data_IF_324632024187
#
_entry.id   IF_324632024187
#
_cell.length_a   1.000
_cell.length_b   1.000
_cell.length_c   1.000
_cell.angle_alpha   90.00
_cell.angle_beta   90.00
_cell.angle_gamma   90.00
#
_symmetry.space_group_name_H-M   'P 1'
#
loop_
_entity.id
_entity.type
_entity.pdbx_description
1 polymer ?
#
# COMPACT_ATOMS: atom_id res chain seq x y z
N UNK A 1 17.97 19.89 3.72
CA UNK A 1 17.12 20.41 3.70
C UNK A 1 16.39 21.66 4.17
N UNK A 2 15.57 21.92 3.88
CA UNK A 2 14.51 23.50 3.60
C UNK A 2 13.39 23.23 5.01
N UNK A 3 13.64 24.27 5.31
CA UNK A 3 11.60 24.29 6.11
C UNK A 3 11.53 25.92 5.73
N UNK A 4 10.11 25.58 5.99
CA UNK A 4 9.43 26.81 5.36
C UNK A 4 8.12 27.00 5.88
N UNK A 5 7.64 27.88 5.44
CA UNK A 5 5.78 28.10 5.26
C UNK A 5 5.22 29.41 4.45
N UNK A 6 4.68 28.41 3.78
CA UNK A 6 4.07 29.21 2.58
C UNK A 6 2.94 30.11 3.16
N UNK A 7 2.09 30.18 4.16
CA UNK A 7 1.21 30.94 4.71
C UNK A 7 1.22 30.96 6.02
N UNK A 8 0.98 32.13 7.40
CA UNK A 8 1.32 31.71 8.62
C UNK A 8 -0.38 31.81 8.98
N UNK A 9 -0.84 30.70 9.39
CA UNK A 9 -2.10 30.50 9.54
C UNK A 9 -2.03 29.73 11.27
N UNK A 10 -2.68 30.36 11.91
CA UNK A 10 -3.01 29.79 13.36
C UNK A 10 -4.21 28.22 13.77
N UNK A 11 -3.31 27.63 14.42
CA UNK A 11 -4.67 26.63 14.67
C UNK A 11 -3.80 25.60 14.11
N UNK A 12 -2.89 25.29 12.90
CA UNK A 12 -2.34 24.18 12.18
C UNK A 12 -1.21 23.55 12.94
N UNK A 13 -1.31 22.23 13.17
CA UNK A 13 -0.80 21.13 13.70
C UNK A 13 1.00 20.97 13.28
N UNK A 14 1.10 21.36 11.84
CA UNK A 14 2.21 20.93 11.15
C UNK A 14 2.76 22.55 10.02
N UNK A 15 2.61 23.42 10.90
CA UNK A 15 2.69 24.69 10.07
C UNK A 15 3.79 24.98 9.41
N UNK A 16 4.92 24.17 9.26
CA UNK A 16 6.12 24.37 8.56
C UNK A 16 6.02 23.02 7.57
N UNK A 17 5.98 23.89 6.20
CA UNK A 17 6.31 22.13 5.79
C UNK A 17 8.20 22.19 5.52
N UNK A 18 8.49 20.84 4.82
CA UNK A 18 9.99 20.28 4.68
C UNK A 18 9.83 19.49 3.31
N UNK A 19 11.45 20.36 2.43
CA UNK A 19 11.99 19.47 1.23
C UNK A 19 13.39 19.09 1.92
N UNK A 20 13.37 18.33 1.11
CA UNK A 20 14.75 17.47 1.19
C UNK A 20 15.50 16.49 -0.20
N UNK A 21 16.55 17.12 -0.64
CA UNK A 21 17.22 16.12 -1.83
C UNK A 21 18.37 15.71 -1.39
N UNK A 22 18.21 14.80 -1.63
CA UNK A 22 19.43 13.73 -1.49
C UNK A 22 19.75 12.83 -3.22
N UNK A 23 21.15 13.14 -3.42
CA UNK A 23 21.42 12.28 -4.84
C UNK A 23 22.64 11.49 -4.72
N UNK A 24 22.78 9.89 -4.71
CA UNK A 24 23.31 9.32 -4.40
C UNK A 24 23.23 8.34 -5.33
N UNK A 25 24.42 7.98 -6.29
CA UNK A 25 24.83 7.04 -7.66
C UNK A 25 23.96 7.38 -8.43
N UNK A 26 23.83 8.93 -9.10
CA UNK A 26 22.16 9.47 -9.81
C UNK A 26 21.29 9.34 -10.03
N UNK A 27 21.11 9.01 -8.75
CA UNK A 27 19.36 8.89 -8.53
C UNK A 27 19.05 10.10 -7.66
N UNK A 28 18.46 10.68 -7.91
CA UNK A 28 17.81 12.33 -7.26
C UNK A 28 16.33 12.00 -6.27
N UNK A 29 16.79 11.38 -4.76
CA UNK A 29 15.70 11.29 -4.11
C UNK A 29 14.80 12.42 -3.73
N UNK A 30 13.92 13.22 -3.64
CA UNK A 30 13.07 14.25 -3.57
C UNK A 30 12.05 13.85 -1.99
N UNK A 31 12.53 14.30 -0.80
CA UNK A 31 11.43 13.82 0.53
C UNK A 31 10.57 15.49 0.87
N UNK A 32 9.22 14.92 0.71
CA UNK A 32 9.05 16.02 1.14
C UNK A 32 7.70 15.90 2.83
N UNK A 33 7.61 16.75 3.71
CA UNK A 33 6.57 16.58 4.53
C UNK A 33 6.43 17.64 5.39
N UNK A 34 5.67 17.75 6.52
CA UNK A 34 5.36 18.68 7.80
C UNK A 34 6.14 18.49 9.04
N UNK A 35 6.52 19.69 9.58
CA UNK A 35 6.95 19.61 11.11
C UNK A 35 5.81 20.87 12.14
N UNK A 36 5.81 20.44 13.28
CA UNK A 36 5.05 20.97 14.42
C UNK A 36 5.96 22.06 14.86
N UNK A 37 5.32 23.24 15.34
CA UNK A 37 6.22 24.44 16.13
C UNK A 37 6.87 23.48 17.25
N UNK A 38 6.70 23.00 17.72
CA UNK A 38 7.15 22.27 18.98
C UNK A 38 8.56 21.38 18.27
N UNK A 39 8.24 21.10 17.60
CA UNK A 39 9.61 20.18 16.94
C UNK A 39 10.75 20.79 16.49
N UNK A 40 10.44 22.17 15.78
CA UNK A 40 11.26 22.97 15.02
C UNK A 40 12.45 22.69 15.31
N UNK A 41 12.61 22.79 17.01
CA UNK A 41 14.27 22.92 17.19
C UNK A 41 14.99 21.71 17.38
N UNK A 42 14.54 20.77 16.70
CA UNK A 42 14.88 18.92 16.78
C UNK A 42 14.93 18.84 14.49
N UNK A 43 14.14 19.43 13.98
CA UNK A 43 14.26 19.54 12.62
C UNK A 43 15.55 18.59 12.04
N UNK A 44 16.69 19.27 12.57
CA UNK A 44 18.06 18.20 12.28
C UNK A 44 18.19 17.10 12.43
N UNK A 45 18.18 16.95 13.72
CA UNK A 45 17.73 15.43 14.51
C UNK A 45 16.43 14.54 13.59
N UNK A 46 15.99 15.12 13.59
CA UNK A 46 14.85 14.56 12.78
C UNK A 46 15.02 13.25 11.28
N UNK A 47 15.04 14.46 10.68
CA UNK A 47 15.31 14.46 9.62
C UNK A 47 16.93 13.82 8.93
N UNK A 48 17.71 13.96 9.72
CA UNK A 48 19.10 13.50 9.02
C UNK A 48 19.70 11.95 9.57
N UNK A 49 18.69 11.45 10.52
CA UNK A 49 18.99 10.21 10.79
C UNK A 49 17.92 9.23 9.10
N UNK A 50 16.97 9.84 8.91
CA UNK A 50 16.47 8.64 7.92
C UNK A 50 17.20 9.13 6.42
N UNK A 51 17.66 10.76 6.49
CA UNK A 51 18.80 10.81 5.29
C UNK A 51 19.88 9.91 5.11
N UNK A 52 20.50 10.12 6.30
CA UNK A 52 21.92 8.85 6.25
C UNK A 52 21.30 8.13 5.79
N UNK A 53 20.89 7.33 6.38
CA UNK A 53 20.01 5.47 5.78
C UNK A 53 19.16 5.40 4.56
N UNK A 54 18.92 6.56 3.80
CA UNK A 54 18.69 6.61 2.38
C UNK A 54 19.86 6.30 1.31
N UNK A 55 19.67 5.20 0.84
CA UNK A 55 20.36 4.86 -0.45
C UNK A 55 19.79 4.63 -1.93
N UNK A 56 20.50 4.92 -2.92
CA UNK A 56 20.29 4.50 -4.19
C UNK A 56 19.67 3.16 -4.26
N UNK A 57 19.17 2.43 -5.07
CA UNK A 57 19.14 1.39 -5.58
C UNK A 57 18.28 1.37 -6.89
N UNK A 58 19.05 -0.12 -7.72
CA UNK A 58 17.97 -0.35 -8.43
C UNK A 58 16.97 -1.01 -7.95
N UNK A 59 15.61 -0.63 -8.94
CA UNK A 59 14.40 -1.39 -8.75
C UNK A 59 14.08 -2.68 -8.82
N UNK A 60 14.75 -3.37 -10.03
CA UNK A 60 15.11 -4.45 -10.08
C UNK A 60 15.69 -5.48 -9.06
N UNK A 61 16.50 -4.68 -8.38
CA UNK A 61 17.41 -5.46 -7.46
C UNK A 61 16.73 -5.79 -6.05
N UNK A 62 16.13 -6.49 -5.44
CA UNK A 62 15.99 -6.93 -4.51
C UNK A 62 17.09 -6.80 -3.21
N UNK A 63 17.04 -5.82 -2.19
CA UNK A 63 18.30 -6.07 -1.40
C UNK A 63 18.18 -6.80 0.07
N UNK A 64 19.15 -7.18 0.33
CA UNK A 64 19.33 -7.85 1.18
C UNK A 64 19.60 -7.53 2.73
N UNK A 65 19.67 -6.30 2.64
CA UNK A 65 20.68 -5.67 3.98
C UNK A 65 18.41 -5.28 4.63
N UNK A 66 19.01 -5.04 5.69
CA UNK A 66 17.38 -4.31 6.58
C UNK A 66 16.72 -3.02 6.20
N UNK A 67 15.35 -2.76 5.97
CA UNK A 67 15.05 -1.80 5.80
C UNK A 67 13.77 -1.32 4.48
N UNK A 68 13.26 -0.09 4.79
CA UNK A 68 12.18 -0.14 4.17
C UNK A 68 11.98 0.11 2.16
N UNK A 69 11.78 -0.27 1.58
CA UNK A 69 12.62 -0.13 -0.14
C UNK A 69 11.53 0.74 -0.44
N UNK A 70 11.56 2.15 -1.14
CA UNK A 70 10.87 2.49 -2.17
C UNK A 70 11.38 2.75 -3.40
N UNK A 71 11.12 3.61 -4.46
CA UNK A 71 11.15 3.53 -5.76
C UNK A 71 12.54 4.69 -5.86
N UNK A 72 13.10 3.86 -6.64
CA UNK A 72 15.05 4.04 -6.88
C UNK A 72 15.60 3.85 -5.46
N UNK A 73 15.17 3.62 -4.29
CA UNK A 73 16.06 3.02 -3.13
C UNK A 73 15.25 3.00 -1.80
N UNK A 74 16.53 2.52 -0.67
CA UNK A 74 15.77 1.87 0.38
C UNK A 74 16.63 2.78 1.70
N UNK A 75 15.39 2.90 2.58
CA UNK A 75 15.63 3.28 3.97
C UNK A 75 16.26 2.01 4.64
N UNK A 76 17.57 2.36 4.89
CA UNK A 76 18.25 1.10 5.61
C UNK A 76 18.21 1.10 6.97
N UNK A 77 18.27 -0.57 7.81
CA UNK A 77 18.23 -0.22 8.92
C UNK A 77 17.17 -1.01 9.96
N UNK A 78 16.85 -0.31 11.31
CA UNK A 78 15.72 -0.85 11.95
C UNK A 78 14.76 0.48 12.02
N UNK A 79 13.50 0.64 11.59
CA UNK A 79 12.90 1.40 11.60
C UNK A 79 12.78 1.77 13.03
N UNK A 80 12.34 3.55 13.34
CA UNK A 80 11.58 3.93 14.05
C UNK A 80 10.85 5.06 14.05
N UNK A 81 10.68 4.81 12.69
CA UNK A 81 9.23 5.88 12.37
C UNK A 81 8.50 5.13 11.80
N UNK A 82 6.88 5.75 11.82
CA UNK A 82 6.04 5.10 11.04
C UNK A 82 6.41 4.72 9.31
N UNK A 83 6.13 3.75 8.95
CA UNK A 83 6.20 3.51 7.61
C UNK A 83 5.14 3.19 7.18
N UNK A 84 4.59 3.86 5.49
CA UNK A 84 3.61 3.21 5.34
C UNK A 84 4.07 3.46 3.28
N UNK A 85 3.37 2.82 2.48
CA UNK A 85 3.48 2.69 1.37
C UNK A 85 2.37 2.47 0.41
N UNK A 86 1.94 3.14 -0.44
CA UNK A 86 0.67 3.21 -1.37
C UNK A 86 1.15 2.90 -2.44
N UNK A 87 1.32 1.47 -3.41
CA UNK A 87 1.97 1.58 -5.07
C UNK A 87 0.66 0.84 -5.89
N UNK A 88 1.00 1.52 -6.90
CA UNK A 88 -0.11 1.51 -7.71
C UNK A 88 0.68 0.66 -8.82
N UNK A 89 -0.03 -0.02 -9.71
CA UNK A 89 0.59 -0.64 -11.00
C UNK A 89 -0.15 -1.05 -12.11
N UNK A 90 -0.24 -0.47 -13.39
CA UNK A 90 -1.53 -0.32 -14.24
C UNK A 90 -0.66 -1.55 -15.28
N UNK A 91 -1.76 -2.44 -15.17
CA UNK A 91 -1.37 -4.18 -15.64
C UNK A 91 -0.99 -3.75 -17.18
N UNK A 92 -1.86 -3.21 -17.92
CA UNK A 92 -2.24 -3.18 -19.29
C UNK A 92 -2.44 -2.03 -19.36
N UNK A 93 -1.45 -1.56 -20.23
CA UNK A 93 -1.68 0.05 -21.27
C UNK A 93 -2.57 -0.54 -22.25
N UNK A 94 -3.59 0.91 -22.01
CA UNK A 94 -4.89 1.29 -22.89
C UNK A 94 -5.91 0.52 -22.03
N UNK A 95 -6.31 -0.36 -21.39
CA UNK A 95 -7.26 -0.97 -20.37
C UNK A 95 -7.52 -0.33 -19.03
N UNK A 96 -8.41 -0.57 -18.28
CA UNK A 96 -8.40 -0.29 -16.89
C UNK A 96 -8.35 -1.75 -16.81
N UNK A 97 -6.95 -1.94 -15.88
CA UNK A 97 -6.08 -2.95 -15.35
C UNK A 97 -5.32 -2.40 -13.95
N UNK A 98 -5.40 -2.72 -12.96
CA UNK A 98 -5.00 -1.82 -11.93
C UNK A 98 -4.73 -2.79 -10.76
N UNK A 99 -4.04 -3.01 -10.27
CA UNK A 99 -3.49 -3.02 -8.96
C UNK A 99 -2.22 -2.44 -7.73
N UNK A 100 -3.53 -2.37 -6.68
CA UNK A 100 -2.93 -1.26 -5.65
C UNK A 100 -2.69 -2.10 -4.48
N UNK A 101 -1.50 -1.84 -3.53
CA UNK A 101 -0.51 -2.72 -2.80
C UNK A 101 -1.00 -1.37 -1.87
N UNK A 102 -0.91 -1.45 -0.55
CA UNK A 102 -0.98 -0.12 0.61
C UNK A 102 -0.74 -1.36 1.72
N UNK A 103 0.53 -0.63 2.17
CA UNK A 103 1.00 -1.47 3.70
C UNK A 103 1.74 -0.18 4.31
N UNK A 104 0.75 -0.20 6.10
CA UNK A 104 1.44 0.40 6.97
C UNK A 104 1.82 -0.32 8.16
N UNK A 105 2.54 0.21 9.35
CA UNK A 105 2.68 -0.51 10.71
C UNK A 105 0.91 -0.67 11.06
N UNK A 106 0.99 -1.79 11.85
CA UNK A 106 -0.20 -2.46 12.17
C UNK A 106 -0.46 -1.57 13.27
N UNK A 107 -2.00 -1.56 13.88
CA UNK A 107 -2.72 -1.04 15.25
C UNK A 107 -3.41 -1.34 15.51
N UNK A 108 -4.15 -1.36 17.11
CA UNK A 108 -5.02 -1.69 17.64
C UNK A 108 -6.26 -1.62 17.02
N UNK A 109 -6.52 -0.75 16.27
CA UNK A 109 -7.88 -0.77 15.68
C UNK A 109 -8.19 -1.41 14.11
N UNK A 110 -6.90 -2.16 13.82
CA UNK A 110 -6.91 -2.89 12.50
C UNK A 110 -7.80 -4.48 12.74
N UNK A 111 -7.43 -4.85 13.95
CA UNK A 111 -8.10 -6.09 14.44
C UNK A 111 -9.58 -6.30 14.67
N UNK A 112 -10.14 -4.68 15.05
CA UNK A 112 -11.86 -4.99 14.98
C UNK A 112 -12.27 -4.72 13.75
N UNK A 113 -11.89 -4.39 12.50
CA UNK A 113 -12.18 -3.91 11.63
C UNK A 113 -12.14 -5.13 10.14
N UNK A 114 -12.07 -6.18 10.94
CA UNK A 114 -12.19 -7.03 9.45
C UNK A 114 -12.97 -7.11 8.41
N UNK A 115 -12.70 -7.76 6.88
CA UNK A 115 -13.24 -7.10 5.83
C UNK A 115 -14.40 -7.69 5.91
N UNK A 116 -14.72 -8.77 6.41
CA UNK A 116 -16.00 -9.72 6.31
C UNK A 116 -17.29 -8.96 6.85
N UNK A 117 -16.43 -8.36 7.90
CA UNK A 117 -17.60 -7.59 8.96
C UNK A 117 -18.41 -6.41 8.18
N UNK A 118 -17.49 -6.07 7.34
CA UNK A 118 -18.11 -4.81 6.33
C UNK A 118 -18.78 -5.15 5.05
N UNK A 119 -18.81 -6.38 4.97
CA UNK A 119 -19.24 -7.05 3.97
C UNK A 119 -21.46 -6.84 3.21
N UNK A 120 -21.92 -6.75 4.52
CA UNK A 120 -23.32 -6.57 4.56
C UNK A 120 -23.63 -5.16 4.14
N UNK A 121 -22.85 -4.11 4.66
CA UNK A 121 -22.80 -3.01 4.09
C UNK A 121 -22.39 -2.76 2.90
N UNK A 122 -21.02 -3.17 2.47
CA UNK A 122 -21.22 -4.07 0.97
C UNK A 122 -22.53 -4.19 -0.03
N UNK A 123 -22.80 -5.25 0.66
CA UNK A 123 -23.97 -5.88 -0.08
C UNK A 123 -25.09 -4.88 -0.52
N UNK A 124 -24.94 -4.02 0.76
CA UNK A 124 -26.57 -3.10 0.81
C UNK A 124 -25.82 -1.52 -0.57
N UNK A 125 -24.89 -0.98 -0.71
CA UNK A 125 -24.48 -0.37 -1.41
C UNK A 125 -24.44 -0.56 -3.14
N UNK A 126 -23.95 -1.96 -3.15
CA UNK A 126 -23.90 -2.44 -4.50
C UNK A 126 -25.50 -2.97 -4.59
N UNK A 127 -26.54 -3.13 -3.90
CA UNK A 127 -27.97 -3.55 -4.20
C UNK A 127 -28.71 -2.03 -4.78
N UNK A 128 -28.12 -1.00 -4.78
CA UNK A 128 -28.59 0.17 -5.37
C UNK A 128 -27.59 0.38 -6.73
N UNK A 129 -27.14 -0.46 -6.79
CA UNK A 129 -26.42 -0.22 -8.29
C UNK A 129 -27.44 -0.49 -9.17
N UNK A 130 -27.77 -0.32 -10.41
CA UNK A 130 -28.18 -0.81 -11.63
C UNK A 130 -27.49 -1.93 -12.33
N UNK A 131 -25.88 -1.75 -12.10
CA UNK A 131 -25.08 -3.15 -12.58
C UNK A 131 -25.32 -4.63 -11.57
N UNK A 132 -25.60 -5.56 -12.26
CA UNK A 132 -25.40 -6.94 -11.55
C UNK A 132 -24.13 -7.13 -10.90
N UNK A 133 -24.05 -7.07 -9.70
CA UNK A 133 -22.71 -7.89 -8.69
C UNK A 133 -23.29 -9.55 -8.98
N UNK A 134 -21.72 -10.12 -8.61
CA UNK A 134 -21.90 -11.86 -8.24
C UNK A 134 -20.90 -11.79 -7.15
N UNK A 135 -21.03 -12.03 -6.09
CA UNK A 135 -19.60 -12.22 -5.69
C UNK A 135 -18.94 -14.08 -5.59
N UNK A 136 -17.95 -13.50 -5.98
CA UNK A 136 -16.92 -14.99 -6.75
C UNK A 136 -16.54 -15.78 -5.30
N UNK A 137 -15.65 -15.19 -4.48
CA UNK A 137 -15.19 -15.92 -3.41
C UNK A 137 -15.09 -14.81 -2.59
N UNK A 138 -15.04 -15.12 -0.94
CA UNK A 138 -14.78 -14.55 0.21
C UNK A 138 -14.60 -15.34 1.24
N UNK A 139 -13.66 -14.75 2.09
CA UNK A 139 -13.31 -15.53 3.57
C UNK A 139 -11.85 -15.61 3.69
N UNK A 140 -11.37 -15.98 4.41
CA UNK A 140 -9.46 -15.87 5.07
C UNK A 140 -8.90 -17.01 4.27
N UNK A 141 -7.69 -16.40 4.10
CA UNK A 141 -6.64 -16.92 3.83
C UNK A 141 -5.58 -16.53 4.34
N UNK A 142 -4.57 -17.05 4.05
CA UNK A 142 -2.72 -16.63 4.83
C UNK A 142 -2.17 -16.40 3.70
N UNK A 143 -1.40 -14.98 3.75
CA UNK A 143 -0.85 -14.48 2.59
C UNK A 143 0.66 -13.78 3.36
N UNK A 144 1.73 -14.34 2.59
CA UNK A 144 3.10 -13.99 3.46
C UNK A 144 3.05 -14.46 4.75
N UNK A 145 2.81 -15.30 5.37
CA UNK A 145 2.27 -15.98 6.74
C UNK A 145 1.56 -15.03 8.04
N UNK A 146 0.53 -14.57 7.23
CA UNK A 146 -0.85 -13.27 7.93
C UNK A 146 -1.59 -13.63 7.16
N UNK A 147 -2.68 -13.64 8.73
CA UNK A 147 -3.88 -14.19 7.94
C UNK A 147 -4.51 -12.84 7.73
N UNK A 148 -5.54 -13.24 6.37
CA UNK A 148 -5.89 -11.95 5.82
C UNK A 148 -7.38 -12.20 5.80
N UNK A 149 -8.60 -11.81 4.87
CA UNK A 149 -9.34 -11.74 4.96
C UNK A 149 -9.85 -11.01 2.89
N UNK A 150 -10.57 -12.07 2.45
CA UNK A 150 -11.04 -11.54 1.04
C UNK A 150 -11.98 -11.60 0.66
N UNK A 151 -12.24 -11.05 -0.60
CA UNK A 151 -13.73 -10.60 -1.20
C UNK A 151 -13.54 -10.06 -2.48
N UNK A 152 -13.75 -11.23 -3.50
CA UNK A 152 -13.82 -11.11 -4.77
C UNK A 152 -15.04 -10.93 -5.58
N UNK A 153 -15.55 -10.42 -6.17
CA UNK A 153 -16.99 -9.81 -6.82
C UNK A 153 -16.70 -9.44 -8.73
N UNK A 154 -17.91 -10.19 -9.28
CA UNK A 154 -18.20 -10.01 -10.88
C UNK A 154 -18.82 -8.66 -10.87
N UNK A 155 -18.85 -7.35 -11.60
CA UNK A 155 -19.87 -6.74 -11.79
C UNK A 155 -20.45 -6.60 -13.07
N UNK A 156 -21.60 -6.47 -13.89
CA UNK A 156 -21.80 -6.48 -14.89
C UNK A 156 -22.94 -5.22 -15.58
N UNK A 157 -22.40 -4.75 -16.20
CA UNK A 157 -23.42 -3.25 -16.51
C UNK A 157 -23.74 -3.09 -18.48
N UNK A 158 -24.70 -3.88 -18.46
CA UNK A 158 -24.84 -4.06 -19.96
C UNK A 158 -23.60 -4.97 -20.74
N UNK A 159 -22.98 -4.64 -21.42
CA UNK A 159 -21.90 -5.61 -22.07
C UNK A 159 -20.56 -5.25 -21.39
N UNK A 160 -20.48 -4.70 -20.12
CA UNK A 160 -19.35 -4.29 -19.40
C UNK A 160 -19.07 -5.77 -18.59
N UNK A 161 -17.87 -6.43 -18.53
CA UNK A 161 -17.88 -7.11 -17.49
C UNK A 161 -16.35 -6.50 -16.14
N UNK A 162 -16.24 -5.96 -15.82
CA UNK A 162 -15.35 -6.04 -14.56
C UNK A 162 -15.30 -6.88 -12.69
N UNK A 163 -14.10 -7.08 -12.48
CA UNK A 163 -13.77 -7.65 -11.64
C UNK A 163 -12.94 -6.78 -10.55
N UNK A 164 -13.53 -7.06 -8.89
CA UNK A 164 -12.76 -6.42 -8.15
C UNK A 164 -12.84 -7.09 -7.04
N UNK A 165 -11.62 -7.13 -6.56
CA UNK A 165 -10.52 -7.97 -5.94
C UNK A 165 -10.29 -7.15 -4.74
N UNK A 166 -10.14 -7.94 -3.57
CA UNK A 166 -10.14 -7.00 -2.51
C UNK A 166 -9.43 -8.24 -0.93
N UNK A 167 -8.15 -7.75 -0.61
CA UNK A 167 -7.76 -8.49 0.84
C UNK A 167 -7.61 -7.56 1.86
N UNK A 168 -7.17 -7.94 2.82
CA UNK A 168 -6.69 -7.04 4.11
C UNK A 168 -6.41 -7.98 5.10
N UNK A 169 -5.41 -7.47 5.29
CA UNK A 169 -4.85 -8.34 6.50
C UNK A 169 -4.44 -7.79 7.26
N UNK A 170 -4.59 -7.82 8.84
CA UNK A 170 -4.54 -6.41 9.60
C UNK A 170 -3.24 -6.24 10.52
N UNK A 171 -2.53 -7.33 10.17
CA UNK A 171 -0.94 -7.29 10.93
C UNK A 171 -1.15 -7.74 11.98
N UNK A 172 0.22 -7.42 12.46
CA UNK A 172 0.76 -7.77 13.89
C UNK A 172 1.73 -6.47 14.30
N UNK A 173 1.27 -5.95 14.92
CA UNK A 173 1.75 -4.39 15.53
C UNK A 173 3.28 -4.70 16.56
N UNK A 174 3.41 -6.73 16.92
CA UNK A 174 4.45 -6.71 17.65
C UNK A 174 5.47 -6.45 16.40
N UNK A 175 5.65 -6.31 15.02
CA UNK A 175 6.30 -6.49 14.36
C UNK A 175 6.07 -5.62 12.78
N UNK A 176 7.33 -5.07 12.41
CA UNK A 176 7.51 -4.59 11.08
C UNK A 176 7.66 -5.75 9.89
N UNK A 177 7.80 -7.16 10.40
CA UNK A 177 7.39 -8.33 9.55
C UNK A 177 5.96 -8.63 9.11
N UNK A 178 4.76 -8.00 9.92
CA UNK A 178 3.41 -8.25 9.81
C UNK A 178 2.68 -7.32 9.13
N UNK A 179 3.10 -5.92 8.38
CA UNK A 179 2.19 -5.09 8.21
C UNK A 179 0.41 -5.27 8.49
N UNK A 180 -0.03 -3.98 8.80
CA UNK A 180 -1.21 -3.74 7.75
C UNK A 180 -1.24 -3.69 6.73
N UNK A 181 -2.05 -4.60 6.03
CA UNK A 181 -1.55 -4.99 4.32
C UNK A 181 -3.32 -4.56 3.83
N UNK A 182 -3.00 -4.01 2.71
CA UNK A 182 -4.59 -4.16 1.82
C UNK A 182 -4.18 -4.13 0.21
N UNK A 183 -4.63 -4.80 -0.41
CA UNK A 183 -4.46 -5.02 -1.56
C UNK A 183 -5.45 -5.13 -2.60
N UNK A 184 -5.92 -4.51 -3.85
CA UNK A 184 -7.03 -4.16 -4.48
C UNK A 184 -6.46 -4.87 -6.45
N UNK A 185 -7.13 -5.55 -6.71
CA UNK A 185 -7.05 -5.96 -8.26
C UNK A 185 -8.17 -5.47 -8.69
N UNK A 186 -8.42 -4.70 -9.91
CA UNK A 186 -9.34 -4.20 -10.19
C UNK A 186 -9.12 -4.21 -11.83
N UNK A 187 -10.07 -5.18 -12.63
CA UNK A 187 -9.92 -5.72 -13.82
C UNK A 187 -11.10 -5.01 -14.94
N UNK A 188 -10.88 -4.05 -15.47
CA UNK A 188 -12.00 -3.92 -16.61
C UNK A 188 -12.79 -2.16 -15.59
N UNK A 189 -13.07 -1.14 -15.96
CA UNK A 189 -14.25 0.06 -15.82
C UNK A 189 -14.43 0.87 -16.80
N UNK A 190 -15.97 0.71 -16.61
CA UNK A 190 -16.75 1.93 -17.19
C UNK A 190 -15.35 3.64 -17.23
N UNK A 191 -15.04 3.95 -18.71
CA UNK A 191 -14.66 4.74 -18.33
C UNK A 191 -15.44 5.23 -19.99
N UNK A 192 -15.74 6.74 -20.31
CA UNK A 192 -16.06 7.71 -21.14
C UNK A 192 -15.07 7.71 -22.34
N UNK A 193 -13.73 7.77 -22.71
CA UNK A 193 -12.93 7.67 -23.28
C UNK A 193 -12.76 6.57 -23.57
N UNK A 194 -13.48 5.22 -23.28
CA UNK A 194 -13.22 3.87 -23.95
C UNK A 194 -14.56 3.21 -24.64
N UNK A 195 -14.19 2.46 -25.67
CA UNK A 195 -15.43 1.68 -25.86
C UNK A 195 -15.59 0.64 -24.96
N UNK A 196 -17.06 0.00 -25.14
CA UNK A 196 -17.20 -1.38 -24.08
C UNK A 196 -16.26 -2.39 -24.04
N UNK A 197 -15.74 -2.52 -25.30
CA UNK A 197 -14.59 -3.47 -25.53
C UNK A 197 -13.22 -3.42 -24.66
N UNK A 198 -12.93 -2.13 -24.68
CA UNK A 198 -11.86 -2.04 -24.13
C UNK A 198 -12.11 -1.86 -22.50
N UNK A 199 -13.11 -1.13 -22.24
CA UNK A 199 -13.72 -1.01 -21.34
C UNK A 199 -13.82 -2.26 -20.02
N UNK A 200 -14.04 -3.02 -20.76
CA UNK A 200 -14.36 -4.82 -20.07
C UNK A 200 -13.19 -5.49 -19.80
N UNK A 201 -13.15 -6.12 -18.85
CA UNK A 201 -11.97 -6.88 -18.72
C UNK A 201 -11.64 -7.82 -19.74
N UNK A 202 -10.07 -7.78 -20.15
CA UNK A 202 -9.36 -8.74 -21.19
C UNK A 202 -9.47 -9.92 -20.90
N UNK A 203 -9.63 -10.84 -18.86
CA UNK A 203 -9.82 -11.87 -18.83
C UNK A 203 -11.22 -12.71 -18.54
N UNK A 204 -11.32 -13.47 -18.44
CA UNK A 204 -12.93 -13.83 -18.00
C UNK A 204 -12.58 -13.94 -16.16
N UNK A 205 -13.39 -15.07 -15.68
CA UNK A 205 -13.54 -15.25 -14.29
C UNK A 205 -12.41 -15.86 -14.05
N UNK A 206 -12.11 -16.95 -14.68
CA UNK A 206 -10.99 -17.87 -14.42
C UNK A 206 -9.62 -17.49 -14.72
N UNK A 207 -10.09 -16.62 -15.63
CA UNK A 207 -8.33 -15.79 -16.04
C UNK A 207 -8.13 -14.98 -14.81
N UNK A 208 -9.26 -13.97 -14.17
CA UNK A 208 -9.26 -13.26 -13.21
C UNK A 208 -8.50 -13.92 -12.06
N UNK A 209 -9.53 -15.49 -11.25
CA UNK A 209 -9.03 -15.70 -10.01
C UNK A 209 -7.57 -16.19 -10.49
N UNK A 210 -7.30 -16.72 -11.32
CA UNK A 210 -5.79 -17.24 -11.42
C UNK A 210 -4.92 -15.83 -10.99
N UNK A 211 -5.32 -14.72 -11.71
CA UNK A 211 -4.33 -13.91 -11.69
C UNK A 211 -3.92 -13.28 -10.27
N UNK A 212 -4.97 -13.24 -9.68
CA UNK A 212 -5.28 -12.64 -8.51
C UNK A 212 -4.49 -13.83 -7.11
N UNK A 213 -4.76 -15.20 -7.42
CA UNK A 213 -4.09 -16.10 -6.78
C UNK A 213 -2.45 -16.13 -6.98
N UNK A 214 -1.99 -16.12 -8.10
CA UNK A 214 -0.78 -15.93 -9.10
C UNK A 214 0.16 -15.08 -7.80
N UNK A 215 -0.28 -13.52 -7.93
CA UNK A 215 0.10 -12.12 -7.15
C UNK A 215 0.47 -12.69 -5.74
N UNK A 216 -0.92 -13.56 -5.12
CA UNK A 216 -0.79 -13.20 -3.36
C UNK A 216 -0.20 -14.46 -3.72
N UNK A 217 0.33 -15.66 -4.29
CA UNK A 217 0.91 -16.85 -3.89
C UNK A 217 2.38 -15.99 -3.87
N UNK A 218 2.86 -14.77 -5.01
CA UNK A 218 3.94 -14.67 -5.09
C UNK A 218 4.60 -13.77 -3.62
N UNK A 219 3.82 -12.83 -2.90
CA UNK A 219 4.38 -12.34 -1.77
C UNK A 219 5.11 -12.87 -0.76
N UNK A 220 5.90 -12.48 -0.30
CA UNK A 220 7.11 -12.98 1.08
C UNK A 220 7.99 -11.91 1.37
N UNK A 221 7.65 -11.82 2.70
CA UNK A 221 8.67 -10.54 3.13
C UNK A 221 9.76 -11.00 2.61
N UNK A 222 10.43 -10.10 2.33
CA UNK A 222 11.93 -9.36 1.78
C UNK A 222 13.03 -10.11 2.74
N UNK A 223 14.03 -11.10 2.30
CA UNK A 223 15.16 -11.87 2.88
C UNK A 223 15.70 -10.72 3.64
N UNK A 224 16.53 -10.99 4.90
CA UNK A 224 16.87 -9.82 5.67
C UNK A 224 15.98 -8.25 5.79
N UNK A 225 14.31 -8.26 5.30
CA UNK A 225 13.37 -7.14 5.54
C UNK A 225 13.98 -6.29 6.86
N UNK A 226 13.61 -7.31 7.86
CA UNK A 226 13.85 -7.10 9.49
C UNK A 226 15.18 -7.52 10.58
N UNK A 227 15.66 -6.31 11.07
CA UNK A 227 17.00 -6.64 11.64
C UNK A 227 16.37 -8.12 12.45
N UNK A 228 17.01 -9.25 12.92
CA UNK A 228 16.99 -10.22 13.93
C UNK A 228 16.45 -9.03 15.34
N UNK A 229 15.40 -8.94 15.88
CA UNK A 229 14.59 -8.25 16.93
C UNK A 229 15.75 -9.58 18.39
N UNK A 230 16.89 -9.14 19.10
CA UNK A 230 16.91 -9.62 20.34
C UNK A 230 16.12 -9.62 20.71
N UNK A 231 15.74 -10.53 21.39
CA UNK A 231 13.99 -10.55 22.58
C UNK A 231 14.30 -9.63 23.52
N UNK A 232 14.14 -8.51 23.29
CA UNK A 232 13.69 -7.50 24.78
C UNK A 232 14.24 -8.15 26.17
N UNK A 233 15.19 -7.81 26.72
CA UNK A 233 15.88 -8.15 28.03
C UNK A 233 14.21 -7.48 28.34
N UNK A 234 13.47 -8.17 29.63
CA UNK A 234 12.76 -8.16 30.34
C UNK A 234 13.37 -6.90 31.81
N UNK A 235 12.64 -5.85 31.66
CA UNK A 235 13.16 -4.93 32.74
C UNK A 235 11.31 -4.51 33.15
#
# INVERSE_FOLDING_TARGET
>A
MFVYQDAATDGVTLPFETEGYIYDNGTLVHTTGGIGSSAIGRVEDIYNDTYRRIKARDNWSVPTESGFCFDGGIVTGSSTYTEEVSQSFALMPGRPALLVIQMRDAVDADEKTPLTKTLPRLRAQMDRLPAHYRILRQGKRTIARMDAEEVLFELKEGALTSYRFYLLAPGDKSTLAKPHTAIQLLLGASSPDLTPEHATSLVDETGALLTWDTLLNSLRLRPGAVSRQLPNAAE
#
